data_IF_516099982635
#
_entry.id   IF_516099982635
#
_cell.length_a   1.000
_cell.length_b   1.000
_cell.length_c   1.000
_cell.angle_alpha   90.00
_cell.angle_beta   90.00
_cell.angle_gamma   90.00
#
_symmetry.space_group_name_H-M   'P 1'
#
loop_
_entity.id
_entity.type
_entity.pdbx_description
1 polymer ?
#
# COMPACT_ATOMS: atom_id res chain seq x y z
N UNK A 1 17.19 9.93 -8.83
CA UNK A 1 17.30 8.67 -9.85
C UNK A 1 18.23 7.48 -8.94
N UNK A 2 18.24 6.50 -8.94
CA UNK A 2 19.14 5.49 -8.46
C UNK A 2 20.53 5.54 -8.99
N UNK A 3 21.03 6.20 -8.11
CA UNK A 3 23.04 6.20 -9.23
C UNK A 3 23.60 4.49 -8.27
N UNK A 4 24.51 3.33 -9.50
CA UNK A 4 25.08 3.09 -8.72
C UNK A 4 25.84 3.00 -7.85
N UNK A 5 26.85 4.34 -7.74
CA UNK A 5 27.36 4.55 -6.33
C UNK A 5 26.65 5.02 -5.27
N UNK A 6 25.09 5.25 -5.27
CA UNK A 6 24.32 5.84 -4.26
C UNK A 6 23.77 4.38 -3.67
N UNK A 7 23.51 3.28 -4.40
CA UNK A 7 23.27 1.97 -4.06
C UNK A 7 24.21 1.11 -3.56
N UNK A 8 25.30 1.32 -3.87
CA UNK A 8 26.63 0.49 -3.03
C UNK A 8 27.00 1.39 -1.87
N UNK A 9 26.52 2.60 -1.82
CA UNK A 9 26.72 3.26 -0.32
C UNK A 9 25.57 2.60 0.53
N UNK A 10 24.65 2.85 0.34
CA UNK A 10 23.16 1.98 1.23
C UNK A 10 23.16 1.05 1.20
N UNK A 11 24.38 0.29 0.07
CA UNK A 11 24.30 -1.51 0.57
C UNK A 11 24.69 -1.95 1.39
N UNK A 12 26.25 -1.20 1.77
CA UNK A 12 27.63 -1.10 2.69
C UNK A 12 27.13 -1.00 3.74
N UNK A 13 26.20 0.36 4.42
CA UNK A 13 25.31 0.68 5.72
C UNK A 13 24.21 -0.46 5.69
N UNK A 14 23.87 -0.82 5.42
CA UNK A 14 22.58 -1.95 5.47
C UNK A 14 23.19 -2.97 6.34
N UNK A 15 24.29 -3.47 5.39
CA UNK A 15 25.40 -4.79 5.69
C UNK A 15 26.10 -4.40 7.29
N UNK A 16 26.38 -3.01 7.57
CA UNK A 16 26.42 -2.56 9.03
C UNK A 16 25.19 -2.77 9.89
N UNK A 17 23.80 -2.91 9.85
CA UNK A 17 23.01 -3.07 10.26
C UNK A 17 22.19 -1.34 10.54
N UNK A 18 22.86 -0.59 9.93
CA UNK A 18 22.26 0.60 9.75
C UNK A 18 20.51 0.69 9.48
N UNK A 19 19.85 1.28 10.06
CA UNK A 19 18.31 1.68 9.98
C UNK A 19 18.13 2.47 8.54
N UNK A 20 17.47 2.31 7.60
CA UNK A 20 16.91 3.41 6.60
C UNK A 20 16.96 4.94 6.92
N UNK A 21 16.57 5.24 8.27
CA UNK A 21 16.08 6.82 8.47
C UNK A 21 17.60 7.06 9.09
N UNK A 22 18.64 5.75 9.71
CA UNK A 22 20.07 7.03 10.23
C UNK A 22 21.15 7.16 8.64
N UNK A 23 20.50 6.28 7.72
CA UNK A 23 21.71 6.46 6.45
C UNK A 23 21.19 8.03 6.21
N UNK A 24 19.69 7.92 5.98
CA UNK A 24 19.41 9.38 5.32
C UNK A 24 19.46 10.87 6.55
N UNK A 25 19.17 10.46 7.39
CA UNK A 25 19.08 11.20 8.54
C UNK A 25 20.95 11.87 8.65
N UNK A 26 21.82 10.82 8.64
CA UNK A 26 23.21 11.32 9.23
C UNK A 26 23.82 11.75 7.15
N UNK A 27 23.44 10.46 6.40
CA UNK A 27 24.92 10.95 5.36
C UNK A 27 23.79 11.73 4.51
N UNK A 28 22.70 11.67 4.36
CA UNK A 28 21.64 12.32 2.97
C UNK A 28 20.34 13.21 3.01
N UNK A 29 20.75 13.91 4.08
CA UNK A 29 19.51 15.43 5.08
C UNK A 29 19.01 16.16 3.60
N UNK A 30 18.02 16.16 3.15
CA UNK A 30 17.45 16.64 2.59
C UNK A 30 17.58 15.89 0.79
N UNK A 31 18.11 14.72 0.72
CA UNK A 31 18.57 14.37 -0.36
C UNK A 31 17.92 13.10 -0.82
N UNK A 32 17.67 12.60 0.04
CA UNK A 32 16.62 11.21 0.29
C UNK A 32 16.11 11.04 1.58
N UNK A 33 14.75 10.45 0.86
CA UNK A 33 13.94 10.12 1.49
C UNK A 33 14.14 8.50 2.02
N UNK A 34 13.67 8.01 3.29
CA UNK A 34 13.85 6.72 3.83
C UNK A 34 12.95 6.12 3.23
N UNK A 35 11.48 6.36 2.91
CA UNK A 35 10.62 5.85 2.16
C UNK A 35 11.43 5.20 0.72
N UNK A 36 12.27 5.85 0.07
CA UNK A 36 12.63 5.36 -0.63
C UNK A 36 13.59 4.49 -1.04
N UNK A 37 14.54 4.05 0.29
CA UNK A 37 15.16 2.83 0.85
C UNK A 37 14.45 1.87 0.68
N UNK A 38 13.36 2.10 1.84
CA UNK A 38 12.06 0.64 2.14
C UNK A 38 11.67 0.67 0.93
N UNK A 39 11.56 1.51 -0.04
CA UNK A 39 10.60 1.36 -1.74
C UNK A 39 11.61 0.17 -2.13
N UNK A 40 12.93 0.85 -2.77
CA UNK A 40 13.73 -0.06 -3.02
C UNK A 40 14.21 -1.53 -2.86
N UNK A 41 13.93 -1.81 -1.19
CA UNK A 41 14.37 -3.06 -0.49
C UNK A 41 12.82 -3.67 -1.09
N UNK A 42 11.99 -3.36 -0.79
CA UNK A 42 10.75 -4.06 -1.20
C UNK A 42 10.79 -4.43 -3.09
N UNK A 43 11.74 -3.68 -3.95
CA UNK A 43 11.65 -3.63 -5.01
C UNK A 43 12.83 -4.79 -5.35
N UNK A 44 13.57 -5.26 -4.63
CA UNK A 44 14.12 -6.14 -4.48
C UNK A 44 15.59 -5.67 -5.44
N UNK A 45 16.00 -4.33 -5.10
CA UNK A 45 16.85 -3.67 -5.88
C UNK A 45 18.42 -3.63 -5.26
N UNK A 46 18.26 -4.18 -3.97
CA UNK A 46 19.13 -4.67 -2.99
C UNK A 46 19.73 -6.18 -2.58
N UNK A 47 20.57 -6.91 -2.95
CA UNK A 47 21.04 -8.37 -2.68
C UNK A 47 21.20 -8.46 -1.32
N UNK A 48 20.58 -8.27 -0.73
CA UNK A 48 20.65 -8.47 0.74
C UNK A 48 19.59 -8.77 1.63
N UNK A 49 19.67 -9.84 2.56
CA UNK A 49 18.30 -10.68 3.26
C UNK A 49 17.89 -9.73 3.85
N UNK A 50 16.26 -9.39 4.30
CA UNK A 50 15.64 -8.74 4.90
C UNK A 50 15.86 -8.77 6.67
N UNK A 51 16.70 -9.67 6.73
CA UNK A 51 17.56 -9.98 8.07
C UNK A 51 18.04 -8.80 8.79
N UNK A 52 19.15 -8.11 8.37
CA UNK A 52 19.85 -7.26 8.27
C UNK A 52 18.64 -5.96 8.70
N UNK A 53 17.47 -5.90 8.62
CA UNK A 53 16.92 -4.76 9.07
C UNK A 53 16.38 -4.55 10.21
N UNK A 54 17.48 -3.97 11.29
CA UNK A 54 16.92 -4.07 12.27
C UNK A 54 15.17 -3.73 13.10
N UNK A 55 14.67 -3.26 12.08
CA UNK A 55 13.27 -2.96 12.18
C UNK A 55 12.55 -2.71 10.84
N UNK A 56 11.38 -3.35 10.34
CA UNK A 56 11.05 -3.68 8.99
C UNK A 56 10.03 -2.76 8.66
N UNK A 57 9.96 -1.50 9.53
CA UNK A 57 8.73 -0.27 9.54
C UNK A 57 7.25 -0.84 9.41
N UNK A 58 6.39 -0.26 8.95
CA UNK A 58 5.30 -0.65 8.95
C UNK A 58 4.93 -1.50 8.16
N UNK A 59 4.47 -2.68 8.32
CA UNK A 59 4.16 -3.49 7.36
C UNK A 59 2.86 -3.02 5.83
N UNK A 60 3.19 -3.19 4.95
CA UNK A 60 2.14 -2.64 3.75
C UNK A 60 0.56 -3.48 3.84
N UNK A 61 -0.17 -2.47 3.63
CA UNK A 61 -1.40 -3.20 3.45
C UNK A 61 -1.79 -4.53 2.61
N UNK A 62 -2.00 -5.48 2.98
CA UNK A 62 -2.06 -6.84 2.21
C UNK A 62 -3.23 -6.01 0.60
N UNK A 63 -2.87 -6.49 -0.78
CA UNK A 63 -3.67 -6.33 -1.76
C UNK A 63 -5.12 -6.65 -1.66
N UNK A 64 -6.23 -6.53 -1.34
CA UNK A 64 -7.78 -6.69 -1.47
C UNK A 64 -8.23 -8.08 -2.15
N UNK A 65 -7.46 -9.11 -2.39
CA UNK A 65 -7.55 -10.19 -2.77
C UNK A 65 -9.20 -10.99 -2.79
N UNK A 66 -10.00 -10.62 -1.76
CA UNK A 66 -11.73 -10.65 -2.17
C UNK A 66 -12.37 -10.61 -3.50
N UNK A 67 -12.42 -11.25 -3.94
CA UNK A 67 -13.89 -10.46 -4.81
C UNK A 67 -14.78 -9.90 -4.92
N UNK A 68 -14.82 -8.91 -6.21
CA UNK A 68 -15.91 -8.36 -5.68
C UNK A 68 -17.35 -8.78 -6.05
N UNK A 69 -18.12 -9.06 -4.53
CA UNK A 69 -19.50 -9.58 -5.22
C UNK A 69 -20.16 -9.01 -6.09
N UNK A 70 -20.26 -9.84 -7.25
CA UNK A 70 -21.44 -9.52 -8.85
C UNK A 70 -22.49 -10.14 -8.50
N UNK A 71 -23.36 -9.86 -6.96
CA UNK A 71 -24.24 -11.00 -6.81
C UNK A 71 -25.09 -9.66 -6.48
N UNK A 72 -25.84 -8.56 -7.50
CA UNK A 72 -26.80 -8.43 -7.34
C UNK A 72 -27.61 -7.62 -8.12
N UNK A 73 -28.24 -7.31 -8.89
CA UNK A 73 -29.21 -6.68 -10.20
C UNK A 73 -28.66 -5.06 -9.77
N UNK A 74 -27.77 -4.41 -10.71
CA UNK A 74 -27.35 -3.05 -10.74
C UNK A 74 -28.28 -2.40 -10.50
N UNK A 75 -28.07 -0.83 -9.66
CA UNK A 75 -29.29 -0.17 -9.15
C UNK A 75 -30.22 0.43 -10.24
N UNK A 76 -29.18 0.23 -11.60
CA UNK A 76 -29.23 0.77 -12.96
C UNK A 76 -30.65 0.25 -13.33
N UNK A 77 -30.62 -1.12 -13.15
CA UNK A 77 -31.80 -1.75 -13.60
C UNK A 77 -32.80 -2.40 -12.96
N UNK A 78 -33.24 -0.95 -11.83
CA UNK A 78 -34.12 -0.97 -11.20
C UNK A 78 -35.66 -0.60 -11.48
N UNK A 79 -37.01 -1.10 -11.55
CA UNK A 79 -37.77 -0.40 -11.98
C UNK A 79 -37.95 0.75 -11.03
N UNK A 80 -38.42 2.29 -11.87
CA UNK A 80 -38.57 3.50 -11.41
C UNK A 80 -39.31 3.80 -10.48
N UNK A 81 -40.55 2.51 -10.25
CA UNK A 81 -41.58 2.54 -8.85
C UNK A 81 -40.99 2.69 -7.91
N UNK A 82 -39.79 2.08 -7.38
CA UNK A 82 -39.01 2.01 -6.12
C UNK A 82 -39.06 3.08 -5.47
N UNK A 83 -38.66 4.13 -6.84
CA UNK A 83 -38.19 5.92 -6.73
C UNK A 83 -39.38 6.30 -5.83
N UNK A 84 -40.53 6.16 -6.27
CA UNK A 84 -41.69 6.63 -5.23
C UNK A 84 -42.16 6.91 -3.59
N UNK A 85 -41.27 5.13 -3.67
CA UNK A 85 -41.74 4.90 -2.00
C UNK A 85 -43.60 4.70 -2.02
N UNK A 86 -44.06 4.26 -2.74
CA UNK A 86 -45.42 3.98 -2.51
C UNK A 86 -46.06 3.16 -2.03
N UNK A 87 -45.31 2.15 -1.81
CA UNK A 87 -45.95 0.31 -1.54
C UNK A 87 -44.99 -0.02 -0.69
N UNK A 88 -45.53 -0.45 0.42
CA UNK A 88 -44.81 -1.46 1.83
C UNK A 88 -43.68 -2.41 1.13
N UNK A 89 -42.50 -2.63 1.11
CA UNK A 89 -41.51 -3.00 0.40
C UNK A 89 -40.65 -2.38 -0.34
N UNK A 90 -40.77 -0.67 -0.48
CA UNK A 90 -39.88 -0.12 -1.23
C UNK A 90 -39.28 0.63 -0.14
N UNK A 91 -39.73 0.86 0.99
CA UNK A 91 -38.52 1.16 2.21
C UNK A 91 -37.53 0.13 2.96
N UNK A 92 -37.78 -1.08 2.78
CA UNK A 92 -36.77 -2.00 2.74
C UNK A 92 -35.59 -0.96 2.63
N UNK A 93 -34.73 -1.29 3.51
CA UNK A 93 -33.32 -0.75 3.25
C UNK A 93 -32.08 -1.76 2.99
N UNK A 94 -32.39 -1.47 0.82
CA UNK A 94 -30.89 -2.04 0.61
C UNK A 94 -29.76 -1.47 1.23
N UNK A 95 -29.31 -3.04 1.42
CA UNK A 95 -27.89 -2.52 2.43
C UNK A 95 -27.13 -2.31 0.90
N UNK A 96 -26.54 -1.18 0.43
CA UNK A 96 -25.80 -0.82 0.04
C UNK A 96 -24.36 -1.09 0.35
N UNK A 97 -23.69 -2.41 0.10
CA UNK A 97 -21.99 -2.60 0.87
C UNK A 97 -21.57 -1.78 -0.59
N UNK A 98 -21.35 -0.78 0.65
CA UNK A 98 -20.32 0.53 -0.62
C UNK A 98 -18.75 0.11 -0.80
N UNK A 99 -18.30 -0.37 -2.25
CA UNK A 99 -17.11 -0.73 -2.83
C UNK A 99 -16.15 0.27 -1.97
#
# INVERSE_FOLDING_TARGET
KLTSALKEAVQEKLGETWSPEQIVGRLYPGKLSFKSIYRWIYNGLFDLPLTVLRQKGKRQKPRETRGRFNIGTPISKRPKEVRKRDTFGHWEVDTVISV
#
